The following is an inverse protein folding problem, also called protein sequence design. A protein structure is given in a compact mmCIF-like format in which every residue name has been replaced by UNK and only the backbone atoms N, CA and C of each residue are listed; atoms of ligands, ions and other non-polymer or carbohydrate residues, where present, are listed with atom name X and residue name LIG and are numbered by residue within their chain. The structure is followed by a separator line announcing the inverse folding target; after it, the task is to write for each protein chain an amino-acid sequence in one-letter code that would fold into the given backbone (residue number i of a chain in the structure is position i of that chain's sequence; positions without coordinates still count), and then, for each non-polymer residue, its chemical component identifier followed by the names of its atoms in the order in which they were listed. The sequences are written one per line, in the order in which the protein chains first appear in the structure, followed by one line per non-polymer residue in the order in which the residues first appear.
data_IF_506649876259
#
_entry.id   IF_506649876259
#
_cell.length_a   1.000
_cell.length_b   1.000
_cell.length_c   1.000
_cell.angle_alpha   90.00
_cell.angle_beta   90.00
_cell.angle_gamma   90.00
#
_symmetry.space_group_name_H-M   'P 1'
#
loop_
_entity.id
_entity.type
_entity.pdbx_description
1 polymer ?
#
# COMPACT_ATOMS: atom_id res chain seq x y z
N UNK A 1 -16.52 2.85 0.69
CA UNK A 1 -15.22 2.36 0.41
C UNK A 1 -14.89 0.73 1.46
N UNK A 2 -15.84 1.01 2.23
CA UNK A 2 -15.43 -0.27 3.43
C UNK A 2 -16.19 -1.96 2.72
N UNK A 3 -17.35 -2.10 1.91
CA UNK A 3 -17.82 -2.69 1.42
C UNK A 3 -16.91 -3.40 -0.02
N UNK A 4 -15.76 -2.30 -0.72
CA UNK A 4 -14.94 -2.46 -1.79
C UNK A 4 -13.31 -3.01 -0.63
N UNK A 5 -13.47 -2.69 0.35
CA UNK A 5 -12.18 -2.86 1.16
C UNK A 5 -12.95 -4.92 1.11
N UNK A 6 -13.92 -5.24 1.94
CA UNK A 6 -14.20 -6.70 2.39
C UNK A 6 -13.88 -6.98 1.36
N UNK A 7 -14.15 -6.79 0.28
CA UNK A 7 -14.29 -7.35 -1.10
C UNK A 7 -12.59 -7.98 -1.30
N UNK A 8 -11.54 -6.99 -1.01
CA UNK A 8 -10.31 -7.35 -1.51
C UNK A 8 -9.66 -8.54 -0.27
N UNK A 9 -10.25 -7.45 0.97
CA UNK A 9 -9.43 -8.98 1.95
C UNK A 9 -9.87 -10.09 1.60
N UNK A 10 -11.45 -10.27 1.40
CA UNK A 10 -12.01 -11.70 1.16
C UNK A 10 -11.67 -12.15 -0.33
N UNK A 11 -11.02 -11.76 -1.09
CA UNK A 11 -10.76 -11.95 -2.28
C UNK A 11 -9.13 -12.38 -1.69
N UNK A 12 -7.85 -11.79 -1.11
CA UNK A 12 -7.21 -11.88 -1.11
C UNK A 12 -7.30 -12.91 0.22
N UNK A 13 -8.13 -13.86 1.14
CA UNK A 13 -7.87 -14.36 1.95
C UNK A 13 -7.45 -15.70 1.31
N UNK A 14 -9.67 -15.81 0.02
CA UNK A 14 -9.73 -16.75 -0.75
C UNK A 14 -8.78 -17.32 -1.49
N UNK A 15 -7.90 -16.40 -1.90
CA UNK A 15 -6.82 -16.67 -2.99
C UNK A 15 -5.64 -17.29 -2.35
N UNK A 16 -5.10 -16.87 -1.32
CA UNK A 16 -3.81 -17.34 -0.45
C UNK A 16 -4.42 -18.79 -0.03
N UNK A 17 -5.52 -18.77 0.33
CA UNK A 17 -6.41 -20.28 1.21
C UNK A 17 -6.43 -20.91 -0.15
N UNK A 18 -6.87 -20.97 -0.96
CA UNK A 18 -6.42 -21.64 -2.17
C UNK A 18 -5.49 -22.54 -3.25
N UNK A 19 -4.21 -21.14 -2.94
CA UNK A 19 -3.57 -21.50 -3.46
C UNK A 19 -2.62 -22.22 -2.39
N UNK A 20 -2.59 -22.12 -1.15
CA UNK A 20 -1.08 -22.37 -0.13
C UNK A 20 -1.93 -23.33 0.39
N UNK A 21 -3.00 -24.03 0.19
CA UNK A 21 -4.29 -25.00 0.63
C UNK A 21 -3.33 -26.42 1.29
N UNK A 22 -2.23 -27.13 0.06
CA UNK A 22 -1.66 -28.10 0.44
C UNK A 22 -0.35 -27.52 1.38
N UNK A 23 -0.03 -26.73 1.77
CA UNK A 23 1.07 -26.22 2.72
C UNK A 23 0.76 -25.80 3.75
N UNK A 24 -0.60 -25.63 4.05
CA UNK A 24 -0.81 -25.39 5.19
C UNK A 24 -1.16 -26.59 6.20
N UNK A 25 -0.44 -26.71 7.32
CA UNK A 25 -0.50 -27.90 8.55
C UNK A 25 -2.32 -27.49 9.09
N UNK A 26 -2.66 -28.88 9.37
CA UNK A 26 -3.86 -28.92 9.53
C UNK A 26 -3.94 -28.58 11.66
N UNK A 27 -2.59 -29.01 12.01
CA UNK A 27 -2.32 -28.46 13.23
C UNK A 27 -0.93 -27.98 13.07
N UNK A 28 -0.52 -27.14 14.68
CA UNK A 28 0.77 -26.84 14.91
C UNK A 28 0.87 -26.68 16.15
N UNK A 29 1.86 -27.04 16.84
CA UNK A 29 2.12 -27.58 17.96
C UNK A 29 2.59 -26.24 18.98
N UNK A 30 1.53 -26.02 19.88
CA UNK A 30 1.07 -24.96 20.50
C UNK A 30 2.81 -24.79 21.59
N UNK A 31 2.56 -26.10 22.14
CA UNK A 31 4.05 -26.30 22.64
C UNK A 31 5.60 -25.20 22.85
N UNK A 32 5.62 -24.83 21.48
CA UNK A 32 6.68 -24.12 20.57
C UNK A 32 6.23 -23.03 20.72
N UNK A 33 5.24 -22.26 20.91
CA UNK A 33 5.17 -21.00 21.40
C UNK A 33 5.51 -20.26 22.31
N UNK A 34 6.23 -19.28 22.31
CA UNK A 34 6.69 -18.28 23.78
C UNK A 34 5.59 -17.61 24.34
N UNK A 35 5.23 -17.88 25.54
CA UNK A 35 4.30 -16.48 25.79
C UNK A 35 3.97 -15.35 25.55
N UNK A 36 3.20 -14.54 25.57
CA UNK A 36 2.92 -13.75 24.62
C UNK A 36 3.09 -12.88 25.27
N UNK A 37 3.78 -12.54 27.08
CA UNK A 37 4.06 -11.76 27.78
C UNK A 37 5.43 -11.35 27.55
N UNK A 38 6.22 -12.74 27.42
CA UNK A 38 7.84 -12.20 27.30
C UNK A 38 8.08 -11.80 26.00
N UNK A 39 7.45 -11.71 25.07
CA UNK A 39 7.58 -10.78 23.99
C UNK A 39 7.68 -8.92 24.26
N UNK A 40 6.94 -8.64 25.84
CA UNK A 40 6.82 -7.39 26.26
C UNK A 40 7.83 -6.75 26.87
N UNK A 41 9.14 -6.18 26.26
CA UNK A 41 10.39 -5.97 27.17
C UNK A 41 10.37 -4.83 27.95
N UNK A 42 9.38 -3.76 27.56
CA UNK A 42 9.48 -2.62 28.21
C UNK A 42 7.65 -2.24 27.90
N UNK A 43 6.90 -2.50 29.10
CA UNK A 43 5.51 -2.19 29.30
C UNK A 43 5.37 -0.69 29.30
N UNK A 44 6.25 0.36 30.16
CA UNK A 44 6.16 1.65 29.41
C UNK A 44 5.52 1.73 28.02
N UNK A 45 6.66 1.35 27.08
CA UNK A 45 6.91 2.00 25.85
C UNK A 45 5.59 1.47 25.22
N UNK A 46 5.11 0.11 25.42
CA UNK A 46 4.48 -0.99 25.14
C UNK A 46 2.74 0.01 25.79
N UNK A 47 2.72 0.19 26.59
CA UNK A 47 0.85 1.18 26.87
C UNK A 47 1.03 2.46 25.97
N UNK A 48 2.19 2.98 26.15
CA UNK A 48 1.89 4.46 25.23
C UNK A 48 2.44 4.17 24.13
N UNK A 49 2.83 2.93 23.43
CA UNK A 49 2.03 2.92 22.06
C UNK A 49 0.97 2.39 21.66
N UNK A 50 -0.18 1.39 22.57
CA UNK A 50 -1.59 1.78 22.43
C UNK A 50 -1.95 3.22 22.34
N UNK A 51 -1.48 4.08 23.54
CA UNK A 51 -2.05 5.12 23.17
C UNK A 51 -2.08 6.21 22.61
N UNK A 52 -0.81 5.83 21.95
CA UNK A 52 -0.07 6.90 20.41
C UNK A 52 -1.09 6.19 19.23
N UNK A 53 -1.15 4.86 18.89
CA UNK A 53 -2.21 4.29 18.30
C UNK A 53 -3.67 4.92 18.03
N UNK A 54 -3.87 5.04 19.56
CA UNK A 54 -5.25 5.94 20.05
C UNK A 54 -5.01 7.15 19.32
N UNK A 55 -4.42 8.31 19.62
CA UNK A 55 -4.18 9.62 19.57
C UNK A 55 -3.91 9.63 17.84
N UNK A 56 -3.18 8.77 17.25
CA UNK A 56 -3.10 9.04 15.52
C UNK A 56 -4.16 8.77 14.77
N UNK A 57 -4.71 7.68 15.56
CA UNK A 57 -6.08 7.88 15.15
C UNK A 57 -7.02 9.02 14.95
N UNK A 58 -7.32 9.84 16.31
CA UNK A 58 -8.24 10.68 16.13
C UNK A 58 -7.53 11.90 15.83
N UNK A 59 -6.15 11.99 16.36
CA UNK A 59 -5.58 13.18 14.76
C UNK A 59 -6.12 12.59 13.68
N UNK A 60 -5.82 12.34 13.13
CA UNK A 60 -5.89 12.16 11.47
C UNK A 60 -7.59 12.07 11.38
N UNK A 61 -8.58 11.87 11.95
CA UNK A 61 -9.91 12.30 11.50
C UNK A 61 -10.14 13.72 12.53
N UNK A 62 -9.55 13.90 13.40
CA UNK A 62 -10.19 15.34 13.86
C UNK A 62 -9.57 16.77 13.57
N UNK A 63 -8.16 16.38 13.20
CA UNK A 63 -7.09 17.12 13.47
C UNK A 63 -6.62 17.36 11.72
N UNK A 64 -6.84 16.82 11.34
CA UNK A 64 -6.16 16.92 9.65
C UNK A 64 -7.76 17.67 8.70
N UNK A 65 -8.44 17.67 9.12
CA UNK A 65 -9.85 18.56 8.80
C UNK A 65 -9.95 19.61 9.59
N UNK A 66 -9.07 20.13 10.25
CA UNK A 66 -8.61 21.52 11.07
C UNK A 66 -7.48 22.23 10.05
N UNK A 67 -6.86 21.54 9.16
CA UNK A 67 -5.32 21.66 8.51
C UNK A 67 -4.31 21.70 8.92
N UNK A 68 -4.22 20.79 10.29
CA UNK A 68 -3.14 20.13 10.66
C UNK A 68 -2.16 18.80 10.25
N UNK A 69 -1.37 18.93 9.41
CA UNK A 69 -0.76 18.19 8.39
C UNK A 69 -0.61 17.12 9.08
N UNK A 70 -0.61 15.81 8.56
CA UNK A 70 -0.69 14.17 8.66
C UNK A 70 0.70 14.63 9.19
N UNK A 71 1.67 15.02 8.73
CA UNK A 71 2.93 14.77 9.06
C UNK A 71 3.39 15.40 10.57
N UNK A 72 2.54 15.94 10.66
CA UNK A 72 2.60 16.80 11.89
C UNK A 72 2.26 15.79 13.34
N UNK A 73 1.06 14.95 13.17
CA UNK A 73 0.30 14.39 14.33
C UNK A 73 1.75 12.97 13.95
N UNK A 74 2.09 12.49 13.14
CA UNK A 74 2.44 11.30 13.52
C UNK A 74 4.15 12.02 13.91
N UNK A 75 4.72 12.98 13.84
CA UNK A 75 5.76 13.50 14.42
C UNK A 75 5.57 13.87 15.58
N UNK A 76 4.51 14.45 16.36
CA UNK A 76 4.33 14.29 17.53
C UNK A 76 3.84 12.98 18.39
N UNK A 77 3.45 11.79 17.79
CA UNK A 77 3.53 10.40 18.16
C UNK A 77 4.81 9.32 17.89
N UNK A 78 5.49 10.16 17.31
CA UNK A 78 7.05 9.29 17.06
C UNK A 78 7.63 10.08 18.34
N UNK A 79 7.70 11.57 18.68
CA UNK A 79 8.14 12.13 19.72
C UNK A 79 8.24 11.61 21.01
N UNK A 80 6.79 11.30 21.17
CA UNK A 80 6.12 10.71 22.82
C UNK A 80 6.61 9.03 22.56
N UNK A 81 6.86 8.48 22.03
CA UNK A 81 6.90 7.22 21.65
C UNK A 81 8.51 6.97 22.15
N UNK A 82 9.06 7.94 21.57
CA UNK A 82 10.96 8.30 21.36
C UNK A 82 11.70 8.36 23.59
N UNK A 83 10.57 9.57 23.76
CA UNK A 83 10.83 10.16 24.67
C UNK A 83 10.35 9.36 26.09
N UNK A 84 9.70 8.17 25.76
CA UNK A 84 9.35 7.13 26.82
C UNK A 84 10.27 6.41 26.45
N UNK A 85 10.61 5.63 25.35
CA UNK A 85 11.61 4.56 25.28
C UNK A 85 13.13 4.92 25.78
N UNK A 86 13.13 6.24 25.30
CA UNK A 86 14.48 6.61 26.13
C UNK A 86 14.83 6.73 28.09
N UNK A 87 13.51 7.16 28.52
CA UNK A 87 13.16 7.51 29.80
C UNK A 87 13.50 5.67 30.52
N UNK A 88 12.89 4.65 29.66
CA UNK A 88 12.89 3.21 30.67
C UNK A 88 14.61 2.83 30.07
N UNK A 89 15.28 3.00 29.65
CA UNK A 89 16.37 2.50 29.22
C UNK A 89 16.33 1.01 28.51
N UNK A 90 15.62 0.45 28.78
CA UNK A 90 15.56 -0.80 28.06
C UNK A 90 15.45 -0.89 26.37
N UNK A 91 14.88 0.01 25.89
CA UNK A 91 15.11 0.17 24.53
C UNK A 91 16.65 1.05 23.82
N UNK A 92 17.63 0.75 22.85
CA UNK A 92 18.46 1.46 22.35
C UNK A 92 17.97 2.51 21.70
N UNK A 93 17.36 3.59 21.66
CA UNK A 93 16.93 4.83 20.94
C UNK A 93 17.44 5.19 19.86
N UNK A 94 19.32 5.13 19.98
CA UNK A 94 19.84 5.58 18.99
C UNK A 94 20.26 4.55 18.03
N UNK A 95 19.96 3.82 18.09
CA UNK A 95 19.97 2.16 17.36
C UNK A 95 18.75 1.99 16.57
N UNK A 96 17.46 2.53 17.15
CA UNK A 96 16.23 2.68 16.15
C UNK A 96 16.67 4.02 15.30
N UNK A 97 16.56 4.82 15.91
CA UNK A 97 17.20 5.91 15.21
C UNK A 97 18.10 6.04 13.54
N UNK A 98 18.74 5.56 14.08
CA UNK A 98 20.06 5.13 13.01
C UNK A 98 19.31 3.80 11.87
N UNK A 99 18.70 2.76 12.64
CA UNK A 99 18.19 1.66 11.94
C UNK A 99 16.78 1.69 11.33
N UNK A 100 15.78 3.89 11.36
CA UNK A 100 15.12 3.30 10.49
C UNK A 100 15.46 4.03 9.31
N UNK A 101 14.57 3.75 8.05
CA UNK A 101 14.60 3.55 6.65
C UNK A 101 14.94 4.86 6.06
N UNK A 102 15.62 5.79 6.72
CA UNK A 102 16.00 7.48 5.66
C UNK A 102 16.28 7.39 4.62
N UNK A 103 16.70 5.99 3.78
CA UNK A 103 16.40 5.79 2.36
C UNK A 103 14.83 6.25 1.75
N UNK A 104 14.14 5.97 2.37
CA UNK A 104 12.87 6.26 2.23
C UNK A 104 12.59 7.59 2.16
N UNK A 105 12.98 8.65 2.91
CA UNK A 105 13.01 10.11 2.93
C UNK A 105 13.58 10.74 1.23
N UNK A 106 14.83 10.00 1.17
CA UNK A 106 15.89 10.64 -0.24
C UNK A 106 15.03 9.72 -1.54
N UNK A 107 14.45 8.48 -1.44
CA UNK A 107 13.65 8.08 -2.46
C UNK A 107 12.04 8.58 -2.61
N UNK A 108 11.70 9.28 -1.52
CA UNK A 108 10.43 10.35 -2.14
C UNK A 108 10.61 11.30 -2.45
N UNK A 109 11.63 12.01 -2.45
CA UNK A 109 12.20 12.95 -3.03
C UNK A 109 12.32 13.00 -4.89
N UNK A 110 13.78 11.71 -4.77
CA UNK A 110 13.66 11.54 -5.88
C UNK A 110 12.59 10.99 -7.01
N UNK A 111 11.66 10.51 -6.49
CA UNK A 111 9.99 9.72 -6.92
C UNK A 111 9.85 11.30 -7.66
N UNK A 112 9.31 12.53 -6.92
CA UNK A 112 8.70 13.47 -7.37
C UNK A 112 9.87 14.06 -8.77
N UNK A 113 11.45 13.75 -8.77
CA UNK A 113 11.76 14.53 -9.57
C UNK A 113 11.60 13.81 -10.47
N UNK A 114 11.64 12.19 -10.66
CA UNK A 114 11.34 11.28 -11.89
C UNK A 114 10.07 11.37 -12.47
N UNK A 115 8.95 11.61 -11.49
CA UNK A 115 7.20 11.54 -11.82
C UNK A 115 7.47 12.53 -13.41
N UNK A 116 7.86 14.35 -12.12
CA UNK A 116 7.58 15.82 -12.45
C UNK A 116 8.42 15.51 -14.09
N UNK A 117 8.97 15.03 -14.34
CA UNK A 117 10.59 14.96 -15.41
C UNK A 117 9.83 13.64 -16.79
N UNK A 118 9.24 12.97 -16.01
CA UNK A 118 8.02 11.96 -16.99
C UNK A 118 7.17 12.51 -17.54
N UNK A 119 6.39 13.44 -16.68
CA UNK A 119 5.37 14.03 -16.75
C UNK A 119 5.92 15.61 -18.06
N UNK A 120 6.88 16.29 -18.07
CA UNK A 120 7.66 17.21 -18.81
C UNK A 120 8.09 16.34 -20.02
N UNK A 121 8.57 15.33 -20.16
CA UNK A 121 8.36 14.27 -21.45
C UNK A 121 7.10 14.03 -22.04
N UNK A 122 6.05 13.89 -21.29
CA UNK A 122 4.68 14.02 -22.11
C UNK A 122 4.10 12.62 -21.58
N UNK A 123 4.70 11.86 -21.20
CA UNK A 123 3.70 10.62 -20.39
C UNK A 123 2.51 10.85 -19.77
N UNK A 124 2.61 11.61 -18.73
CA UNK A 124 1.65 12.08 -18.34
C UNK A 124 0.28 12.32 -19.35
N UNK A 125 0.19 12.89 -20.68
CA UNK A 125 -0.53 13.28 -21.56
C UNK A 125 -0.99 12.14 -22.61
N UNK A 126 -0.09 11.16 -22.81
CA UNK A 126 -0.24 9.62 -23.54
C UNK A 126 -1.02 9.19 -22.40
N UNK A 127 -1.10 9.09 -20.78
CA UNK A 127 -1.97 8.20 -20.19
C UNK A 127 -2.90 9.05 -20.18
N UNK A 128 -3.40 10.26 -20.08
CA UNK A 128 -4.80 10.56 -19.99
C UNK A 128 -5.26 10.16 -21.23
N UNK A 129 -4.92 10.98 -22.50
CA UNK A 129 -5.42 10.12 -23.79
C UNK A 129 -6.21 8.61 -23.66
N UNK A 130 -5.61 7.78 -22.87
CA UNK A 130 -5.59 6.05 -22.66
C UNK A 130 -7.05 6.42 -21.90
N UNK A 131 -6.80 7.14 -20.75
CA UNK A 131 -8.00 7.16 -19.74
C UNK A 131 -9.16 8.56 -20.38
N UNK A 132 -9.12 9.28 -21.15
CA UNK A 132 -9.99 9.36 -21.96
C UNK A 132 -10.73 8.50 -22.53
N UNK A 133 -10.34 7.83 -23.51
CA UNK A 133 -11.01 6.72 -24.28
C UNK A 133 -11.64 5.43 -22.87
N UNK A 134 -11.00 5.26 -21.97
CA UNK A 134 -11.73 4.33 -20.88
C UNK A 134 -12.48 5.15 -19.90
N UNK A 135 -12.81 6.48 -20.02
CA UNK A 135 -14.12 7.55 -19.52
C UNK A 135 -14.88 7.03 -20.60
N UNK A 136 -14.78 7.26 -21.81
CA UNK A 136 -15.87 7.32 -22.49
C UNK A 136 -16.97 6.23 -23.00
N UNK A 137 -16.02 5.01 -22.33
CA UNK A 137 -16.33 3.81 -22.30
C UNK A 137 -17.31 3.45 -20.64
N UNK A 138 -17.21 4.46 -20.39
CA UNK A 138 -18.70 4.30 -18.95
C UNK A 138 -17.44 3.61 -17.65
N UNK A 139 -18.18 3.98 -16.65
CA UNK A 139 -18.10 3.56 -15.34
C UNK A 139 -16.99 2.16 -15.14
N UNK A 140 -17.54 0.88 -15.84
CA UNK A 140 -16.90 0.10 -15.42
C UNK A 140 -15.63 -0.05 -16.24
N UNK A 141 -15.46 0.54 -18.05
CA UNK A 141 -14.31 0.57 -18.42
C UNK A 141 -13.14 1.63 -18.06
N UNK A 142 -13.48 2.69 -17.20
CA UNK A 142 -13.03 3.33 -16.37
C UNK A 142 -12.29 2.60 -15.44
N UNK A 143 -12.86 2.48 -14.63
CA UNK A 143 -12.73 1.79 -13.46
C UNK A 143 -11.57 0.77 -13.65
N UNK A 144 -12.27 -0.47 -14.27
CA UNK A 144 -11.04 -1.70 -14.59
C UNK A 144 -9.66 -1.54 -15.19
N UNK A 145 -10.40 -0.56 -16.02
CA UNK A 145 -9.10 -0.35 -17.33
C UNK A 145 -8.09 0.51 -16.36
N UNK A 146 -8.16 1.28 -16.00
CA UNK A 146 -7.46 2.86 -14.88
C UNK A 146 -7.08 1.27 -13.80
N UNK A 147 -7.77 1.01 -12.92
CA UNK A 147 -7.01 -0.19 -12.10
C UNK A 147 -5.79 -0.94 -12.38
N UNK A 148 -6.20 -1.56 -13.64
CA UNK A 148 -5.47 -3.14 -14.43
C UNK A 148 -4.01 -2.29 -15.32
N UNK A 149 -4.18 -0.62 -15.43
CA UNK A 149 -2.95 0.40 -16.17
C UNK A 149 -1.85 0.65 -15.01
N UNK A 150 -2.81 1.20 -13.85
CA UNK A 150 -1.87 1.39 -13.02
C UNK A 150 -1.54 0.54 -12.19
N UNK A 151 -1.56 -0.57 -11.61
CA UNK A 151 -1.29 -1.83 -11.22
C UNK A 151 -0.06 -2.38 -12.01
N UNK A 152 -0.08 -2.34 -13.23
CA UNK A 152 0.82 -2.50 -14.49
C UNK A 152 2.29 -1.63 -14.33
N UNK A 153 1.93 -0.13 -14.41
CA UNK A 153 2.67 0.74 -14.30
C UNK A 153 3.76 0.68 -12.88
N UNK A 154 2.54 0.03 -11.48
CA UNK A 154 3.21 -0.20 -10.49
C UNK A 154 4.21 -1.28 -10.45
N UNK A 155 4.06 -2.27 -10.99
CA UNK A 155 4.69 -3.79 -10.86
C UNK A 155 6.02 -3.19 -11.43
N UNK A 156 6.53 -2.07 -12.54
CA UNK A 156 7.16 -1.74 -13.10
C UNK A 156 8.29 -0.60 -12.47
N UNK A 157 7.60 0.33 -11.53
CA UNK A 157 8.35 1.20 -11.18
C UNK A 157 8.32 1.72 -10.00
N UNK A 158 7.88 0.70 -9.18
CA UNK A 158 7.29 1.42 -7.61
C UNK A 158 5.66 2.03 -7.58
N UNK A 159 5.24 1.68 -6.55
CA UNK A 159 3.95 2.42 -5.86
C UNK A 159 3.83 3.63 -5.78
N UNK A 160 4.97 4.33 -5.25
CA UNK A 160 4.27 5.58 -4.79
C UNK A 160 5.02 6.57 -6.10
N UNK A 161 5.86 6.18 -7.09
CA UNK A 161 5.78 7.07 -7.93
C UNK A 161 4.44 6.83 -9.22
N UNK A 162 4.41 5.89 -9.44
CA UNK A 162 2.99 5.07 -10.07
C UNK A 162 1.65 6.10 -9.93
N UNK A 163 1.63 5.94 -8.53
CA UNK A 163 0.07 6.64 -7.86
C UNK A 163 -0.10 8.01 -8.72
N UNK A 164 1.20 8.62 -8.53
CA UNK A 164 1.26 10.18 -8.51
C UNK A 164 1.24 10.40 -10.16
N UNK A 165 1.85 9.51 -11.14
CA UNK A 165 1.84 9.31 -12.62
C UNK A 165 0.36 9.45 -12.60
N UNK A 166 -0.76 8.01 -12.17
CA UNK A 166 -1.89 7.98 -12.81
C UNK A 166 -2.79 9.47 -11.78
N UNK A 167 -2.32 10.01 -10.87
CA UNK A 167 -3.13 11.26 -10.52
C UNK A 167 -2.91 12.40 -11.21
N UNK A 168 -1.88 12.14 -11.74
CA UNK A 168 -1.18 13.55 -12.86
C UNK A 168 -2.14 12.87 -14.19
N UNK A 169 -2.08 12.06 -14.37
CA UNK A 169 -2.74 11.73 -15.90
C UNK A 169 -4.56 12.00 -15.70
N UNK A 170 -5.21 11.50 -14.60
CA UNK A 170 -6.32 11.24 -14.18
C UNK A 170 -7.23 12.89 -14.01
N UNK A 171 -5.98 13.72 -13.65
CA UNK A 171 -5.79 15.34 -13.56
C UNK A 171 -5.92 16.41 -14.92
N UNK A 172 -5.41 15.82 -15.75
CA UNK A 172 -5.50 15.53 -16.98
C UNK A 172 -5.90 15.32 -17.85
N UNK A 173 -7.26 14.51 -17.35
CA UNK A 173 -8.07 14.08 -18.42
C UNK A 173 -9.81 14.69 -18.55
N UNK A 174 -10.38 14.25 -19.52
CA UNK A 174 -11.47 14.85 -19.42
C UNK A 174 -12.51 13.99 -18.62
N UNK A 175 -12.06 13.11 -18.04
CA UNK A 175 -12.74 12.36 -16.98
C UNK A 175 -13.66 13.76 -15.68
N UNK A 176 -14.91 13.13 -15.36
CA UNK A 176 -16.09 14.30 -14.62
C UNK A 176 -16.81 13.14 -13.66
N UNK A 177 -17.28 13.66 -12.66
CA UNK A 177 -17.80 13.34 -11.80
C UNK A 177 -17.40 11.94 -11.05
N UNK A 178 -18.65 10.93 -10.95
CA UNK A 178 -18.23 9.38 -10.55
C UNK A 178 -17.48 8.68 -11.34
N UNK A 179 -16.93 9.11 -13.06
CA UNK A 179 -16.03 8.25 -13.23
C UNK A 179 -14.76 8.62 -12.97
N UNK A 180 -14.16 9.83 -13.16
CA UNK A 180 -13.25 10.62 -12.30
C UNK A 180 -13.10 10.46 -10.71
N UNK A 181 -13.84 10.31 -9.82
CA UNK A 181 -13.97 9.46 -9.05
C UNK A 181 -13.59 7.95 -8.54
N UNK A 182 -14.09 7.27 -9.98
CA UNK A 182 -14.11 5.88 -9.88
C UNK A 182 -12.28 5.57 -10.28
N UNK A 183 -11.83 6.48 -11.18
CA UNK A 183 -10.20 6.52 -11.63
C UNK A 183 -9.40 6.46 -10.58
N UNK A 184 -9.84 7.65 -9.52
CA UNK A 184 -8.74 7.78 -8.64
C UNK A 184 -9.09 6.47 -7.72
N UNK A 185 -9.91 6.41 -7.19
CA UNK A 185 -9.95 5.20 -6.19
C UNK A 185 -9.74 3.94 -6.89
N UNK A 186 -9.78 3.39 -7.97
CA UNK A 186 -8.98 2.56 -9.18
C UNK A 186 -7.47 2.57 -9.15
N UNK A 187 -6.64 3.81 -9.10
CA UNK A 187 -5.33 3.92 -9.57
C UNK A 187 -4.80 3.90 -8.55
N UNK A 188 -5.12 4.17 -6.69
CA UNK A 188 -4.82 3.59 -5.40
C UNK A 188 -4.80 2.19 -5.42
N UNK A 189 -6.01 1.61 -5.55
CA UNK A 189 -6.00 0.38 -5.55
C UNK A 189 -5.08 -0.64 -6.38
N UNK A 190 -4.78 -0.41 -7.86
CA UNK A 190 -4.04 -0.45 -8.77
C UNK A 190 -2.77 -0.86 -8.40
N UNK A 191 -1.97 0.51 -7.73
CA UNK A 191 -0.65 0.71 -7.18
C UNK A 191 -0.34 0.56 -6.07
N UNK A 192 -1.59 -0.12 -5.11
CA UNK A 192 -0.99 -0.89 -3.96
C UNK A 192 -1.29 -2.45 -4.28
N UNK A 193 -2.09 -3.27 -4.92
CA UNK A 193 -1.84 -4.78 -5.59
C UNK A 193 -1.40 -4.56 -6.60
N UNK A 194 -1.06 -4.17 -7.57
CA UNK A 194 0.33 -4.22 -8.94
C UNK A 194 1.70 -4.67 -8.18
N UNK A 195 2.36 -3.75 -7.41
CA UNK A 195 3.18 -3.70 -7.15
C UNK A 195 3.88 -5.51 -6.63
N UNK A 196 2.82 -6.13 -6.32
CA UNK A 196 3.01 -8.01 -5.66
C UNK A 196 3.31 -8.73 -6.61
N UNK A 197 3.14 -8.26 -8.30
CA UNK A 197 3.44 -8.87 -9.30
C UNK A 197 5.06 -8.44 -9.49
N UNK A 198 5.89 -7.86 -9.32
CA UNK A 198 7.36 -8.04 -9.29
C UNK A 198 8.12 -7.57 -7.82
N UNK A 199 9.06 -8.28 -8.00
CA UNK A 199 9.90 -7.69 -6.52
C UNK A 199 10.26 -6.10 -6.56
N UNK A 200 10.17 -5.13 -7.93
CA UNK A 200 11.03 -4.00 -7.61
C UNK A 200 9.72 -3.12 -7.29
N UNK A 201 8.71 -3.74 -7.56
CA UNK A 201 7.16 -3.16 -7.51
C UNK A 201 7.00 -2.31 -5.99
N UNK A 202 7.62 -2.91 -4.87
CA UNK A 202 7.90 -1.97 -3.33
C UNK A 202 9.07 -2.47 -3.29
N UNK A 203 9.59 -1.25 -2.10
CA UNK A 203 10.66 -1.36 -1.51
C UNK A 203 10.39 -1.95 -0.35
N UNK A 204 8.92 -2.27 0.22
CA UNK A 204 9.05 -3.49 1.60
C UNK A 204 9.38 -5.14 1.29
N UNK A 205 8.90 -4.96 -0.08
CA UNK A 205 9.23 -6.65 -1.01
C UNK A 205 10.58 -6.29 -0.98
N UNK A 206 11.14 -5.63 -1.31
CA UNK A 206 12.75 -5.88 -1.58
C UNK A 206 13.38 -5.70 -0.06
N UNK A 207 12.96 -4.75 0.85
CA UNK A 207 13.84 -4.99 2.27
C UNK A 207 13.49 -6.63 3.13
N UNK A 208 12.17 -7.14 2.54
CA UNK A 208 11.91 -8.81 2.94
C UNK A 208 12.89 -9.49 2.32
N UNK A 209 12.50 -9.44 1.19
CA UNK A 209 13.95 -10.37 0.24
C UNK A 209 15.37 -10.12 0.57
N UNK A 210 15.75 -9.42 1.50
CA UNK A 210 17.07 -8.89 1.17
C UNK A 210 16.78 -9.90 2.62
N UNK A 211 15.67 -9.24 3.86
CA UNK A 211 16.47 -10.23 5.11
C UNK A 211 16.36 -11.90 5.21
N UNK A 212 15.41 -11.93 3.82
CA UNK A 212 15.23 -13.41 3.88
C UNK A 212 16.43 -14.24 3.53
N UNK A 213 17.60 -13.29 2.28
CA UNK A 213 18.68 -13.98 1.78
C UNK A 213 19.77 -13.77 3.18
N UNK A 214 19.33 -12.77 4.07
CA UNK A 214 20.54 -12.98 5.46
C UNK A 214 20.34 -14.49 6.18
N UNK A 215 18.95 -14.73 5.52
CA UNK A 215 18.58 -16.11 6.56
C UNK A 215 18.72 -16.98 5.84
N UNK A 216 19.77 -16.92 4.69
CA UNK A 216 19.75 -18.26 3.85
C UNK A 216 18.80 -18.70 3.10
N UNK A 217 17.63 -18.03 3.06
CA UNK A 217 16.09 -17.93 2.00
C UNK A 217 16.46 -17.61 0.99
N UNK A 218 16.56 -18.01 -0.43
CA UNK A 218 16.44 -17.22 -1.72
C UNK A 218 15.18 -17.56 -2.19
N UNK A 219 14.36 -16.43 -2.79
CA UNK A 219 13.32 -16.50 -3.34
C UNK A 219 13.53 -16.22 -4.88
N UNK A 220 13.40 -17.26 -5.95
CA UNK A 220 14.21 -16.82 -7.03
C UNK A 220 12.89 -15.81 -8.02
N UNK A 221 13.24 -15.29 -8.71
CA UNK A 221 12.17 -14.00 -9.61
C UNK A 221 11.25 -14.63 -10.32
N UNK A 222 11.50 -16.19 -11.12
CA UNK A 222 10.54 -16.95 -11.40
C UNK A 222 9.09 -16.92 -10.78
N UNK A 223 10.08 -17.39 -9.41
CA UNK A 223 8.84 -18.26 -8.99
C UNK A 223 7.65 -16.99 -8.19
N UNK A 224 8.56 -16.29 -7.20
CA UNK A 224 7.86 -14.80 -6.72
C UNK A 224 6.69 -13.93 -8.41
N UNK A 225 7.13 -13.96 -9.34
CA UNK A 225 6.42 -13.49 -10.26
C UNK A 225 5.61 -14.35 -10.43
N UNK A 226 5.47 -15.39 -11.07
CA UNK A 226 3.96 -16.39 -11.28
C UNK A 226 3.14 -16.66 -10.08
N UNK A 227 3.79 -16.91 -8.76
CA UNK A 227 2.91 -16.13 -7.66
C UNK A 227 2.40 -15.01 -7.11
N UNK A 228 3.05 -14.17 -7.39
CA UNK A 228 2.77 -12.75 -7.88
C UNK A 228 1.70 -12.32 -9.12
N UNK A 229 1.23 -12.80 -9.91
CA UNK A 229 0.35 -13.06 -11.33
C UNK A 229 -0.55 -13.64 -10.63
N UNK A 230 -0.68 -15.02 -10.11
CA UNK A 230 -1.56 -15.48 -9.83
C UNK A 230 -2.39 -14.84 -8.37
N UNK A 231 -1.84 -14.56 -7.42
CA UNK A 231 -2.44 -13.85 -6.26
C UNK A 231 -2.81 -12.71 -6.65
N UNK A 232 -2.35 -11.82 -7.72
CA UNK A 232 -2.74 -10.47 -7.76
C UNK A 232 -4.13 -10.60 -8.71
N UNK A 233 -3.86 -11.05 -10.18
CA UNK A 233 -4.91 -10.66 -10.83
C UNK A 233 -6.86 -10.94 -10.47
N UNK A 234 -6.51 -12.27 -8.98
CA UNK A 234 -7.68 -12.38 -8.65
C UNK A 234 -8.43 -11.34 -8.08
N UNK A 235 -7.64 -10.75 -7.06
CA UNK A 235 -7.76 -9.99 -5.98
C UNK A 235 -7.77 -8.05 -6.53
N UNK A 236 -7.72 -7.84 -7.57
CA UNK A 236 -6.89 -7.09 -8.49
C UNK A 236 -8.14 -6.72 -9.23
N UNK A 237 -9.55 -7.58 -10.02
CA UNK A 237 -10.04 -7.85 -10.28
C UNK A 237 -11.43 -7.63 -9.37
N UNK A 238 -11.72 -8.48 -8.65
CA UNK A 238 -12.71 -8.57 -7.48
C UNK A 238 -12.68 -7.10 -7.12
N UNK A 239 -11.58 -6.67 -6.93
CA UNK A 239 -11.97 -5.40 -5.71
C UNK A 239 -12.10 -4.25 -6.67
N UNK A 240 -11.66 -3.92 -7.86
CA UNK A 240 -12.50 -3.41 -9.00
C UNK A 240 -13.96 -3.29 -9.68
N UNK A 241 -13.81 -4.55 -9.80
CA UNK A 241 -15.50 -5.02 -9.87
C UNK A 241 -16.51 -4.76 -8.53
N UNK A 242 -15.84 -4.84 -7.44
CA UNK A 242 -16.56 -4.62 -6.17
C UNK A 242 -16.68 -3.23 -6.38
N UNK A 243 -15.61 -2.16 -6.53
CA UNK A 243 -15.49 -0.64 -6.75
C UNK A 243 -16.49 0.06 -7.67
N UNK A 244 -16.74 -0.69 -8.74
CA UNK A 244 -17.37 -0.03 -10.10
C UNK A 244 -18.92 -0.54 -9.78
N UNK A 245 -19.15 -1.69 -9.35
CA UNK A 245 -20.64 -2.00 -8.25
C UNK A 245 -21.08 -0.90 -7.48
N UNK A 246 -20.13 -0.95 -6.35
CA UNK A 246 -20.21 0.42 -5.52
C UNK A 246 -20.66 1.95 -5.80
N UNK A 247 -20.11 2.40 -6.72
CA UNK A 247 -20.09 3.37 -7.34
C UNK A 247 -21.23 3.43 -8.24
N UNK A 248 -21.67 2.55 -9.32
CA UNK A 248 -23.05 2.21 -9.70
C UNK A 248 -24.61 2.93 -9.20
N UNK A 249 -24.35 2.39 -7.74
CA UNK A 249 -25.58 2.54 -7.14
C UNK A 249 -25.53 4.07 -6.48
N UNK A 250 -24.63 4.42 -6.44
CA UNK A 250 -24.68 6.24 -6.12
C UNK A 250 -24.85 7.04 -7.10
N UNK A 251 -25.31 6.25 -8.53
CA UNK A 251 -25.68 6.79 -9.63
C UNK A 251 -27.26 6.63 -9.72
N UNK A 252 -27.88 5.88 -9.09
CA UNK A 252 -29.25 5.59 -9.20
C UNK A 252 -29.93 6.26 -7.76
#
# INVERSE_FOLDING_TARGET
MVPVDIAAIGATLVTLHLFFRKDIPPAYDLVLLKSPANAIKDPATFRTGWIVLILLLVGFFVLEPLGIPVSAIAAAGAIILLAVAKRGHAINTGKVLRGAPWQIVIFSLGMYLVVYGLRNAGLTEYLSGVLNVLADKGLWAATLGTGFLTAFLSSIMNNMPSVLVGALSIDGSTATGVIKEAMIYANVIGCDLGPKITPIGSLATLLWLHVLSQKNMTISWGYYFRTGIVMTLPVLFVTLAALALRLSFTLS
#
